data_IF_986402968724
#
_entry.id   IF_986402968724
#
_cell.length_a   1.000
_cell.length_b   1.000
_cell.length_c   1.000
_cell.angle_alpha   90.00
_cell.angle_beta   90.00
_cell.angle_gamma   90.00
#
_symmetry.space_group_name_H-M   'P 1'
#
loop_
_entity.id
_entity.type
_entity.pdbx_description
1 polymer ?
#
# COMPACT_ATOMS: atom_id res chain seq x y z
N UNK A 1 -11.67 -22.53 -1.92
CA UNK A 1 -11.06 -23.02 -1.15
C UNK A 1 -9.53 -23.29 -1.16
N UNK A 2 -8.39 -23.26 -0.98
CA UNK A 2 -6.80 -23.73 -0.95
C UNK A 2 -6.98 -24.02 0.23
N UNK A 3 -5.91 -25.12 -0.01
CA UNK A 3 -5.66 -25.82 1.19
C UNK A 3 -4.31 -26.05 1.05
N UNK A 4 -3.43 -25.76 2.63
CA UNK A 4 -2.12 -26.36 2.82
C UNK A 4 -2.04 -27.23 3.95
N UNK A 5 -0.56 -27.57 3.89
CA UNK A 5 -0.57 -28.58 4.60
C UNK A 5 -0.38 -27.78 6.18
N UNK A 6 -0.99 -28.55 7.27
CA UNK A 6 -0.49 -28.25 9.15
C UNK A 6 1.10 -27.24 9.29
N UNK A 7 2.14 -27.87 8.36
CA UNK A 7 2.90 -27.96 9.02
C UNK A 7 3.44 -26.06 8.29
N UNK A 8 2.60 -26.20 7.34
CA UNK A 8 3.11 -24.23 7.05
C UNK A 8 2.43 -23.23 7.64
N UNK A 9 3.25 -22.65 7.91
CA UNK A 9 3.23 -21.53 8.69
C UNK A 9 3.14 -20.75 9.07
N UNK A 10 2.93 -20.24 7.30
CA UNK A 10 2.17 -18.97 6.60
C UNK A 10 1.72 -18.97 5.67
N UNK A 11 0.62 -18.87 6.28
CA UNK A 11 -0.72 -18.60 5.06
C UNK A 11 -0.23 -17.41 3.35
N UNK A 12 0.08 -16.38 4.05
CA UNK A 12 0.46 -15.38 3.23
C UNK A 12 1.30 -15.63 1.87
N UNK A 13 2.18 -16.27 2.38
CA UNK A 13 2.88 -16.58 1.27
C UNK A 13 2.08 -17.40 -0.26
N UNK A 14 0.91 -18.14 0.26
CA UNK A 14 0.32 -18.80 -0.84
C UNK A 14 -0.93 -17.78 -1.53
N UNK A 15 -1.20 -16.98 -1.43
CA UNK A 15 -1.82 -15.56 -1.34
C UNK A 15 -2.18 -15.78 -3.00
N UNK A 16 -0.83 -15.37 -3.47
CA UNK A 16 -0.61 -15.28 -4.81
C UNK A 16 -0.85 -16.45 -5.61
N UNK A 17 -1.13 -18.07 -4.99
CA UNK A 17 -1.71 -19.14 -5.67
C UNK A 17 -2.87 -18.64 -5.94
N UNK A 18 -3.92 -18.31 -4.59
CA UNK A 18 -5.16 -17.79 -5.02
C UNK A 18 -5.62 -16.73 -5.49
N UNK A 19 -4.91 -15.79 -5.69
CA UNK A 19 -5.15 -14.96 -6.55
C UNK A 19 -5.01 -15.03 -8.03
N UNK A 20 -4.01 -16.10 -8.48
CA UNK A 20 -3.79 -16.19 -9.93
C UNK A 20 -4.83 -17.26 -9.96
N UNK A 21 -5.57 -18.19 -9.29
CA UNK A 21 -6.39 -18.88 -9.47
C UNK A 21 -7.83 -18.27 -10.06
N UNK A 22 -8.01 -17.44 -9.01
CA UNK A 22 -8.84 -16.16 -9.08
C UNK A 22 -9.11 -15.74 -10.81
N UNK A 23 -7.53 -14.35 -10.97
CA UNK A 23 -7.38 -13.76 -12.12
C UNK A 23 -7.77 -14.65 -13.07
N UNK A 24 -7.29 -15.96 -13.39
CA UNK A 24 -7.37 -16.75 -14.34
C UNK A 24 -8.14 -17.63 -14.70
N UNK A 25 -9.23 -17.62 -14.02
CA UNK A 25 -10.80 -18.63 -13.27
C UNK A 25 -11.71 -17.83 -14.71
N UNK A 26 -11.38 -18.42 -16.22
CA UNK A 26 -13.04 -18.36 -16.99
C UNK A 26 -14.38 -18.35 -16.83
N UNK A 27 -15.27 -17.56 -17.04
CA UNK A 27 -16.56 -17.59 -16.28
C UNK A 27 -17.44 -18.51 -17.61
N UNK A 28 -16.46 -19.55 -17.92
CA UNK A 28 -17.19 -21.06 -18.52
C UNK A 28 -16.47 -21.86 -17.44
N UNK A 29 -15.26 -21.90 -16.72
CA UNK A 29 -15.05 -23.19 -15.64
C UNK A 29 -15.38 -22.82 -14.48
N UNK A 30 -16.66 -21.75 -14.63
CA UNK A 30 -18.12 -21.53 -12.95
C UNK A 30 -18.93 -22.80 -13.26
N UNK A 31 -19.32 -23.45 -12.92
CA UNK A 31 -20.21 -24.34 -12.69
C UNK A 31 -21.52 -23.93 -12.60
N UNK A 32 -22.66 -23.59 -12.77
CA UNK A 32 -24.25 -23.01 -12.56
C UNK A 32 -24.64 -21.67 -13.29
N UNK A 33 -25.64 -21.65 -12.90
CA UNK A 33 -26.42 -21.00 -14.19
C UNK A 33 -26.46 -19.21 -13.20
N UNK A 34 -25.77 -18.62 -14.58
CA UNK A 34 -25.03 -16.93 -14.50
C UNK A 34 -23.54 -16.96 -13.34
N UNK A 35 -22.76 -18.16 -14.30
CA UNK A 35 -21.88 -18.23 -13.42
C UNK A 35 -20.46 -16.77 -13.93
N UNK A 36 -21.03 -16.41 -12.35
CA UNK A 36 -19.94 -15.35 -12.11
C UNK A 36 -18.52 -15.96 -11.33
N UNK A 37 -17.43 -15.06 -11.51
CA UNK A 37 -16.26 -15.78 -10.62
C UNK A 37 -16.64 -15.65 -8.78
N UNK A 38 -16.06 -16.35 -8.11
CA UNK A 38 -16.73 -16.82 -7.01
C UNK A 38 -16.05 -15.03 -6.25
N UNK A 39 -16.94 -14.62 -5.65
CA UNK A 39 -16.26 -13.10 -4.61
C UNK A 39 -15.63 -13.67 -3.61
N UNK A 40 -15.73 -14.98 -2.51
CA UNK A 40 -14.97 -14.83 -1.83
C UNK A 40 -13.95 -16.00 -1.77
N UNK A 41 -13.03 -16.33 -1.36
CA UNK A 41 -11.24 -17.10 -1.46
C UNK A 41 -11.12 -17.27 -0.11
N UNK A 42 -10.66 -18.46 -0.03
CA UNK A 42 -10.18 -18.70 1.70
C UNK A 42 -8.95 -19.69 1.51
N UNK A 43 -8.12 -19.18 2.21
CA UNK A 43 -6.66 -20.12 2.21
C UNK A 43 -7.03 -20.79 4.18
N UNK A 44 -6.56 -21.54 3.91
CA UNK A 44 -6.48 -22.88 5.17
C UNK A 44 -5.68 -23.81 4.98
N UNK A 45 -4.53 -23.89 6.27
CA UNK A 45 -3.40 -24.72 6.74
C UNK A 45 -3.98 -25.79 7.94
N UNK A 46 -5.01 -26.01 8.20
CA UNK A 46 -5.76 -26.82 9.11
C UNK A 46 -5.70 -26.30 11.06
N UNK A 47 -4.67 -24.50 10.94
CA UNK A 47 -5.21 -23.93 12.19
C UNK A 47 -5.22 -22.60 12.36
N UNK A 48 -5.86 -22.08 11.30
CA UNK A 48 -5.78 -20.56 10.27
C UNK A 48 -6.81 -20.76 9.16
N UNK A 49 -7.85 -19.82 9.21
CA UNK A 49 -8.63 -19.58 7.88
C UNK A 49 -8.03 -17.98 7.67
N UNK A 50 -7.57 -17.62 5.95
CA UNK A 50 -7.99 -16.91 5.76
C UNK A 50 -8.84 -16.03 4.94
N UNK A 51 -9.69 -15.24 4.58
CA UNK A 51 -11.02 -15.29 3.96
C UNK A 51 -10.51 -14.01 3.03
N UNK A 52 -10.39 -13.68 1.88
CA UNK A 52 -10.47 -12.63 0.76
C UNK A 52 -11.93 -12.33 0.16
N UNK A 53 -12.37 -11.33 0.06
CA UNK A 53 -13.32 -10.60 -0.86
C UNK A 53 -12.95 -10.14 -2.11
N UNK A 54 -13.39 -10.63 -2.68
CA UNK A 54 -12.51 -9.99 -4.25
C UNK A 54 -10.93 -9.89 -4.30
N UNK A 55 -10.32 -10.49 -3.41
CA UNK A 55 -8.63 -10.15 -3.28
C UNK A 55 -8.09 -9.27 -1.99
N UNK A 56 -9.71 -9.16 -1.54
CA UNK A 56 -8.69 -8.16 -0.39
C UNK A 56 -9.00 -8.78 1.29
N UNK A 57 -8.16 -8.58 1.69
CA UNK A 57 -8.17 -9.61 3.04
C UNK A 57 -9.47 -9.03 4.03
N UNK A 58 -10.12 -9.76 4.33
CA UNK A 58 -11.49 -9.32 5.18
C UNK A 58 -11.64 -10.37 6.35
N UNK A 59 -10.75 -11.47 6.60
CA UNK A 59 -10.94 -12.00 8.19
C UNK A 59 -9.61 -12.51 8.23
N UNK A 60 -9.14 -12.90 8.99
CA UNK A 60 -8.48 -14.01 9.62
C UNK A 60 -8.43 -14.85 10.80
N UNK A 61 -8.94 -16.18 11.03
CA UNK A 61 -9.98 -16.62 11.94
C UNK A 61 -8.70 -18.07 12.42
N UNK A 62 -8.50 -18.45 13.58
CA UNK A 62 -7.78 -19.29 14.02
C UNK A 62 -8.62 -20.36 14.15
N UNK A 63 -8.60 -21.67 14.02
CA UNK A 63 -9.32 -23.09 13.89
C UNK A 63 -10.21 -22.74 15.12
N UNK A 64 -9.51 -23.11 16.37
CA UNK A 64 -10.12 -22.72 17.67
C UNK A 64 -10.87 -22.06 18.22
N UNK A 65 -10.91 -20.89 17.48
CA UNK A 65 -11.84 -19.87 17.40
C UNK A 65 -13.09 -19.86 16.50
N UNK A 66 -13.23 -20.64 15.44
CA UNK A 66 -13.72 -21.36 14.37
C UNK A 66 -15.77 -21.07 14.85
N UNK A 67 -16.07 -21.85 15.73
CA UNK A 67 -17.23 -22.27 16.34
C UNK A 67 -18.03 -20.70 16.29
N UNK A 68 -17.27 -19.55 17.75
CA UNK A 68 -17.73 -18.21 17.70
C UNK A 68 -17.72 -17.61 16.46
N UNK A 69 -16.73 -17.48 15.48
CA UNK A 69 -16.86 -17.20 13.92
C UNK A 69 -17.51 -17.72 13.29
N UNK A 70 -18.59 -18.70 12.99
CA UNK A 70 -19.23 -19.33 12.09
C UNK A 70 -19.76 -18.26 11.41
N UNK A 71 -20.29 -17.29 11.77
CA UNK A 71 -21.18 -16.02 10.87
C UNK A 71 -20.13 -15.63 9.47
N UNK A 72 -18.55 -15.45 10.10
CA UNK A 72 -17.70 -15.21 8.87
C UNK A 72 -17.85 -15.97 7.83
N UNK A 73 -18.25 -17.14 7.70
CA UNK A 73 -18.68 -18.40 6.54
C UNK A 73 -20.11 -18.57 6.30
N UNK A 74 -20.96 -17.70 6.57
CA UNK A 74 -22.39 -17.84 5.91
C UNK A 74 -22.45 -17.67 4.64
N UNK A 75 -21.88 -17.24 3.79
CA UNK A 75 -21.52 -17.48 2.31
C UNK A 75 -21.52 -18.67 1.77
N UNK A 76 -21.17 -19.72 2.74
CA UNK A 76 -20.77 -20.95 2.35
C UNK A 76 -22.27 -22.46 2.70
N UNK A 77 -22.75 -22.03 3.92
CA UNK A 77 -23.84 -22.56 4.51
C UNK A 77 -24.96 -21.64 4.74
N UNK A 78 -24.83 -20.48 4.78
CA UNK A 78 -26.61 -20.08 5.25
C UNK A 78 -27.06 -19.36 3.66
N UNK A 79 -27.69 -19.82 3.19
CA UNK A 79 -27.90 -18.95 2.33
C UNK A 79 -29.22 -18.04 2.26
N UNK A 80 -29.05 -16.72 1.96
CA UNK A 80 -29.44 -15.41 2.14
C UNK A 80 -28.99 -14.70 3.71
N UNK A 81 -28.12 -15.28 4.13
CA UNK A 81 -27.04 -14.20 5.19
C UNK A 81 -26.06 -14.52 5.16
N UNK A 82 -25.60 -12.35 4.97
CA UNK A 82 -23.96 -11.75 5.06
C UNK A 82 -23.43 -12.50 5.71
N UNK A 83 -21.73 -12.82 5.33
CA UNK A 83 -20.86 -12.82 6.39
C UNK A 83 -20.83 -11.49 7.57
N UNK A 84 -20.14 -11.83 8.86
CA UNK A 84 -19.79 -10.96 9.26
C UNK A 84 -18.56 -11.06 9.32
N UNK A 85 -17.16 -10.12 9.03
CA UNK A 85 -16.08 -10.10 9.00
C UNK A 85 -15.42 -9.15 9.99
N UNK A 86 -14.40 -9.39 10.88
CA UNK A 86 -13.73 -8.15 12.18
C UNK A 86 -12.45 -7.66 11.07
N UNK A 87 -11.78 -7.78 9.73
CA UNK A 87 -11.18 -6.91 9.49
C UNK A 87 -11.73 -7.18 8.05
N UNK A 88 -12.57 -5.99 7.66
CA UNK A 88 -12.79 -4.97 6.00
C UNK A 88 -11.94 -4.39 5.64
N UNK A 89 -10.81 -4.55 4.57
CA UNK A 89 -9.56 -3.53 4.48
C UNK A 89 -10.56 -2.74 3.81
N UNK A 90 -11.31 -2.86 2.94
CA UNK A 90 -12.38 -2.50 1.93
C UNK A 90 -13.27 -1.08 3.03
N UNK A 91 -13.92 -1.62 3.90
CA UNK A 91 -14.76 -0.59 4.75
C UNK A 91 -13.47 0.05 5.47
N UNK A 92 -12.60 -0.08 6.18
CA UNK A 92 -12.02 0.66 6.58
C UNK A 92 -11.23 1.16 5.91
N UNK A 93 -10.62 1.28 4.84
CA UNK A 93 -9.89 2.27 3.79
C UNK A 93 -11.15 2.74 3.31
N UNK A 94 -12.49 2.81 3.27
CA UNK A 94 -13.86 3.77 3.00
C UNK A 94 -14.17 4.76 4.25
N UNK A 95 -13.81 4.29 5.43
CA UNK A 95 -13.89 5.07 6.62
C UNK A 95 -12.92 5.89 6.54
N UNK A 96 -11.54 5.66 6.12
CA UNK A 96 -10.72 6.72 6.45
C UNK A 96 -10.79 7.89 5.38
N UNK A 97 -11.36 6.92 4.36
CA UNK A 97 -11.14 8.36 3.17
C UNK A 97 -12.66 8.70 3.38
N UNK A 98 -13.20 8.79 3.77
CA UNK A 98 -14.61 9.59 4.26
C UNK A 98 -14.33 10.62 5.44
N UNK A 99 -14.02 10.18 6.42
CA UNK A 99 -13.54 10.94 7.19
C UNK A 99 -12.46 12.09 6.97
N UNK A 100 -11.71 11.82 6.02
CA UNK A 100 -10.54 12.62 5.37
C UNK A 100 -11.69 13.69 4.16
N UNK A 101 -12.35 13.02 3.60
CA UNK A 101 -13.07 13.58 2.78
C UNK A 101 -14.25 14.61 3.49
N UNK A 102 -14.77 14.72 4.69
CA UNK A 102 -15.31 15.59 5.29
C UNK A 102 -14.99 16.70 5.63
N UNK A 103 -13.31 16.48 6.25
CA UNK A 103 -12.39 17.93 6.48
C UNK A 103 -12.54 18.66 5.65
N UNK A 104 -12.01 17.92 4.42
CA UNK A 104 -11.76 18.59 3.08
C UNK A 104 -12.93 19.58 2.63
N UNK A 105 -14.39 18.55 3.00
CA UNK A 105 -15.30 19.42 2.22
C UNK A 105 -15.60 20.50 2.84
N UNK A 106 -15.49 20.64 4.34
CA UNK A 106 -15.97 21.48 5.51
C UNK A 106 -14.92 22.56 5.43
N UNK A 107 -13.51 22.49 5.13
CA UNK A 107 -12.31 23.44 5.09
C UNK A 107 -12.87 24.22 4.02
N UNK A 108 -13.01 23.53 2.53
CA UNK A 108 -12.62 24.49 1.71
C UNK A 108 -14.64 25.19 1.77
N UNK A 109 -15.50 23.95 1.71
CA UNK A 109 -16.98 25.25 1.45
C UNK A 109 -17.13 25.76 2.51
N UNK A 110 -17.13 25.72 3.99
CA UNK A 110 -17.52 26.59 4.65
C UNK A 110 -16.68 27.55 5.17
N UNK A 111 -15.29 27.26 5.20
CA UNK A 111 -14.04 27.89 5.85
C UNK A 111 -13.53 28.86 4.62
N UNK A 112 -13.61 28.06 3.64
CA UNK A 112 -13.36 28.83 2.08
C UNK A 112 -11.82 29.10 2.10
N UNK A 113 -11.23 28.14 2.83
CA UNK A 113 -9.64 27.98 2.68
C UNK A 113 -9.29 27.18 1.37
N UNK A 114 -8.38 27.83 0.50
CA UNK A 114 -7.97 27.09 -0.79
C UNK A 114 -7.56 25.46 -0.77
N UNK A 115 -8.53 25.36 -1.88
CA UNK A 115 -8.68 23.96 -1.90
C UNK A 115 -7.18 22.98 -1.87
N UNK A 116 -6.03 23.43 -2.56
CA UNK A 116 -4.70 22.91 -2.71
C UNK A 116 -4.03 23.08 -1.05
N UNK A 117 -4.14 24.08 -0.93
CA UNK A 117 -3.74 24.13 0.50
C UNK A 117 -3.79 22.91 1.60
N UNK A 118 -5.17 23.07 1.75
CA UNK A 118 -6.75 21.90 2.39
C UNK A 118 -5.88 20.05 2.09
N UNK A 119 -5.70 20.06 0.49
CA UNK A 119 -5.38 18.61 0.03
C UNK A 119 -4.00 18.55 0.46
N UNK A 120 -2.97 19.77 0.75
CA UNK A 120 -1.65 19.06 0.71
C UNK A 120 -1.43 18.64 2.20
N UNK A 121 -2.23 19.42 3.31
CA UNK A 121 -2.26 19.40 4.79
C UNK A 121 -3.14 18.31 4.92
N UNK A 122 -4.17 17.52 4.32
CA UNK A 122 -4.60 16.59 4.71
C UNK A 122 -3.61 15.48 4.29
N UNK A 123 -3.02 15.07 3.26
CA UNK A 123 -2.02 14.44 2.59
C UNK A 123 -0.91 14.39 3.57
N UNK A 124 -0.30 15.26 4.54
CA UNK A 124 0.51 15.66 5.30
C UNK A 124 0.46 14.60 6.73
N UNK A 125 -1.12 14.63 6.61
CA UNK A 125 -2.02 14.25 8.26
C UNK A 125 -1.72 12.59 7.69
N UNK A 126 -2.26 12.23 6.80
CA UNK A 126 -2.44 10.53 6.03
C UNK A 126 -1.00 10.16 6.00
N UNK A 127 -0.27 10.93 5.10
CA UNK A 127 1.40 10.19 5.71
C UNK A 127 1.49 9.99 7.23
N UNK A 128 2.02 10.94 8.00
CA UNK A 128 2.06 11.02 8.87
C UNK A 128 1.02 9.84 10.06
N UNK A 129 0.09 9.57 10.02
CA UNK A 129 -0.58 8.46 10.34
C UNK A 129 -0.55 7.38 9.69
N UNK A 130 -0.03 7.25 8.27
CA UNK A 130 0.64 5.93 7.82
C UNK A 130 1.93 5.41 8.28
N UNK A 131 2.66 6.42 9.08
CA UNK A 131 4.03 6.57 9.35
C UNK A 131 4.45 6.41 10.41
N UNK A 132 3.30 6.81 11.30
CA UNK A 132 2.88 6.15 12.57
C UNK A 132 2.79 4.54 12.79
N UNK A 133 1.41 3.76 11.95
CA UNK A 133 1.28 2.63 12.20
C UNK A 133 2.64 1.99 11.63
N UNK A 134 3.22 2.13 10.27
CA UNK A 134 4.32 1.47 9.90
C UNK A 134 5.79 2.13 10.81
N UNK A 135 5.49 2.63 11.84
CA UNK A 135 7.27 2.38 13.13
C UNK A 135 8.09 3.77 12.37
N UNK A 136 7.87 4.41 11.33
CA UNK A 136 8.65 5.46 10.98
C UNK A 136 8.39 6.88 11.82
N UNK A 137 7.39 6.51 12.35
CA UNK A 137 7.49 8.00 13.54
C UNK A 137 7.45 7.24 14.85
N UNK A 138 7.95 7.85 15.94
CA UNK A 138 7.62 7.60 17.25
C UNK A 138 5.87 6.87 17.54
N UNK A 139 5.82 6.24 18.42
CA UNK A 139 4.61 5.22 18.70
C UNK A 139 3.81 6.66 19.31
N UNK A 140 2.52 6.61 18.80
CA UNK A 140 1.47 7.39 19.18
C UNK A 140 2.15 8.78 19.12
N UNK A 141 2.81 9.74 18.28
CA UNK A 141 3.19 10.55 18.68
C UNK A 141 2.45 11.77 17.66
N UNK A 142 1.56 11.41 16.04
CA UNK A 142 0.82 11.88 15.75
C UNK A 142 -0.37 12.02 16.23
N UNK A 143 -0.81 11.02 16.28
CA UNK A 143 -2.13 10.40 17.04
C UNK A 143 -2.05 11.19 18.90
N UNK A 144 -1.17 11.74 19.05
CA UNK A 144 -0.79 11.95 20.76
C UNK A 144 -1.21 13.57 20.29
N UNK A 145 -0.80 14.19 19.45
CA UNK A 145 -0.62 15.98 18.50
C UNK A 145 -2.00 16.50 18.60
N UNK A 146 -2.42 15.36 17.64
CA UNK A 146 -4.59 15.73 17.30
C UNK A 146 -4.86 15.48 18.47
N UNK A 147 -4.62 14.51 19.58
CA UNK A 147 -5.56 14.62 20.39
C UNK A 147 -5.11 16.05 21.65
N UNK A 148 -4.31 16.22 21.78
CA UNK A 148 -3.92 17.06 22.91
C UNK A 148 -4.74 18.89 22.07
N UNK A 149 -4.87 18.39 20.61
CA UNK A 149 -5.12 19.93 19.96
C UNK A 149 -6.75 19.45 20.39
N UNK A 150 -7.57 18.95 20.06
CA UNK A 150 -8.91 18.13 20.79
C UNK A 150 -9.34 18.22 21.90
N UNK A 151 -8.31 17.96 23.00
CA UNK A 151 -9.07 18.23 24.36
C UNK A 151 -8.22 19.40 25.05
N UNK A 152 -6.86 19.86 24.80
CA UNK A 152 -6.42 20.83 25.69
C UNK A 152 -6.47 22.38 24.87
N UNK A 153 -7.17 22.17 23.74
CA UNK A 153 -7.25 23.44 22.68
C UNK A 153 -5.85 23.97 22.31
N UNK A 154 -5.42 23.16 21.77
CA UNK A 154 -4.14 23.62 21.34
C UNK A 154 -3.90 23.67 19.66
N UNK A 155 -3.70 24.65 19.10
CA UNK A 155 -3.29 24.82 17.80
C UNK A 155 -3.11 23.76 16.95
N UNK A 156 -3.66 22.99 16.07
CA UNK A 156 -3.52 22.21 15.21
C UNK A 156 -2.29 23.09 14.05
N UNK A 157 -2.36 24.48 13.59
CA UNK A 157 -1.29 24.93 13.10
C UNK A 157 -0.04 24.64 13.14
N UNK A 158 0.10 25.29 14.82
CA UNK A 158 1.47 25.04 15.90
C UNK A 158 1.92 23.67 15.88
N UNK A 159 1.04 22.81 16.11
CA UNK A 159 1.38 21.33 16.14
C UNK A 159 1.45 20.87 15.39
N UNK A 160 0.62 20.28 14.45
CA UNK A 160 1.28 19.62 13.39
C UNK A 160 2.32 20.47 12.41
N UNK A 161 1.91 21.82 12.04
CA UNK A 161 3.18 21.93 11.33
C UNK A 161 4.35 22.07 11.55
N UNK A 162 4.39 21.99 13.00
CA UNK A 162 5.61 21.88 13.57
C UNK A 162 6.37 20.64 13.22
N UNK A 163 5.02 19.52 13.49
CA UNK A 163 6.05 18.13 12.90
C UNK A 163 6.38 17.82 11.85
N UNK A 164 5.17 18.95 11.02
CA UNK A 164 6.00 18.38 9.72
C UNK A 164 7.05 18.74 9.22
N UNK A 165 6.97 20.52 9.97
CA UNK A 165 8.60 20.81 9.47
C UNK A 165 9.25 19.99 10.05
N UNK A 166 9.66 19.25 11.23
CA UNK A 166 10.14 18.72 11.58
C UNK A 166 11.10 17.24 10.50
N UNK A 167 9.41 16.47 9.99
CA UNK A 167 9.75 15.37 9.12
C UNK A 167 10.61 16.28 7.87
N UNK A 168 10.41 17.13 7.29
CA UNK A 168 11.50 18.01 6.19
C UNK A 168 12.54 18.32 6.56
N UNK A 169 12.98 18.42 7.86
CA UNK A 169 14.45 18.73 8.15
C UNK A 169 15.55 17.38 8.30
N UNK A 170 16.77 17.58 7.66
CA UNK A 170 17.55 16.68 7.75
C UNK A 170 18.05 15.94 9.09
N UNK A 171 18.06 17.08 9.99
CA UNK A 171 19.01 16.50 11.04
C UNK A 171 17.55 16.26 12.15
N UNK A 172 17.55 14.75 12.60
CA UNK A 172 17.40 14.52 13.60
C UNK A 172 16.55 15.03 14.99
N UNK A 173 15.82 14.99 15.10
CA UNK A 173 15.53 15.49 16.81
C UNK A 173 16.07 14.86 17.57
N UNK A 174 16.89 15.25 18.68
CA UNK A 174 17.45 14.69 18.93
C UNK A 174 16.79 14.75 20.79
N UNK A 175 15.95 15.70 20.71
CA UNK A 175 15.12 16.15 22.24
C UNK A 175 13.81 16.53 21.76
N UNK A 176 13.34 16.92 23.15
CA UNK A 176 11.69 17.55 22.97
C UNK A 176 10.83 16.34 22.52
N UNK A 177 9.63 17.55 22.20
CA UNK A 177 8.16 16.57 21.48
C UNK A 177 8.38 16.40 20.48
N UNK A 178 9.18 16.18 19.95
CA UNK A 178 10.04 15.62 18.28
C UNK A 178 10.73 14.21 18.34
N UNK A 179 11.85 14.20 19.46
CA UNK A 179 12.64 13.53 19.86
C UNK A 179 12.22 12.27 18.51
N UNK A 180 13.30 11.66 17.99
CA UNK A 180 12.77 10.55 17.37
C UNK A 180 12.39 10.59 16.27
N UNK A 181 11.80 11.62 15.35
CA UNK A 181 11.09 12.19 14.12
C UNK A 181 12.42 12.32 13.19
N UNK A 182 12.33 11.21 12.23
CA UNK A 182 13.46 11.19 11.21
C UNK A 182 13.30 12.29 9.75
N UNK A 183 14.04 12.44 9.18
CA UNK A 183 13.94 12.97 7.83
C UNK A 183 13.44 11.96 7.15
N UNK A 184 11.97 12.37 6.61
CA UNK A 184 10.97 11.83 5.49
C UNK A 184 11.56 12.55 3.38
N UNK A 185 12.41 13.14 3.30
CA UNK A 185 12.90 13.71 1.95
C UNK A 185 11.98 13.70 0.88
N UNK A 186 11.23 14.34 1.31
CA UNK A 186 9.80 14.18 0.27
C UNK A 186 9.52 16.11 -0.38
N UNK A 187 9.01 15.92 -1.69
CA UNK A 187 8.29 17.36 -2.19
C UNK A 187 7.08 17.09 -0.97
N UNK A 188 6.31 16.46 -0.59
CA UNK A 188 4.96 16.72 0.13
C UNK A 188 5.09 17.53 1.50
N UNK A 189 6.35 17.29 2.06
CA UNK A 189 6.62 18.33 3.35
C UNK A 189 7.98 19.55 2.76
N UNK A 190 8.20 19.32 1.34
CA UNK A 190 8.90 20.99 0.91
C UNK A 190 8.53 21.78 1.49
N UNK A 191 6.96 21.90 1.18
CA UNK A 191 6.39 22.82 1.46
C UNK A 191 5.07 22.99 2.56
N UNK A 192 5.21 23.55 3.92
CA UNK A 192 4.56 23.00 5.15
C UNK A 192 3.61 24.23 5.39
N UNK A 193 2.23 23.71 4.52
CA UNK A 193 1.04 25.00 4.93
C UNK A 193 0.38 24.63 5.50
N UNK A 194 0.41 24.51 6.78
CA UNK A 194 -0.69 24.08 7.96
C UNK A 194 -1.80 24.83 7.98
N UNK A 195 -2.95 24.10 8.73
CA UNK A 195 -4.08 24.40 9.19
C UNK A 195 -4.57 24.50 10.01
N UNK A 196 -5.33 25.67 11.38
CA UNK A 196 -5.98 25.96 12.56
C UNK A 196 -7.10 25.25 11.97
N UNK A 197 -7.24 23.77 12.63
CA UNK A 197 -8.87 22.81 12.37
C UNK A 197 -9.15 23.81 13.66
N UNK A 198 -11.16 23.52 13.73
CA UNK A 198 -11.68 24.14 14.02
C UNK A 198 -12.07 22.54 15.05
N UNK A 199 -13.15 22.73 16.28
CA UNK A 199 -13.43 21.63 16.83
C UNK A 199 -14.02 20.17 16.50
N UNK A 200 -14.92 20.77 15.63
CA UNK A 200 -15.52 19.55 14.42
C UNK A 200 -14.46 18.60 13.92
N UNK A 201 -13.30 19.72 12.92
CA UNK A 201 -12.69 18.82 12.03
C UNK A 201 -11.46 18.24 12.51
N UNK A 202 -10.82 18.87 13.95
CA UNK A 202 -10.13 18.09 14.77
C UNK A 202 -10.48 16.87 15.82
N UNK A 203 -11.59 16.49 15.92
CA UNK A 203 -12.69 15.10 15.87
C UNK A 203 -12.66 14.49 15.00
N UNK A 204 -12.49 14.38 13.71
CA UNK A 204 -12.68 13.69 12.57
C UNK A 204 -11.75 13.61 12.35
N UNK A 205 -10.47 14.46 12.56
CA UNK A 205 -8.63 14.02 12.21
C UNK A 205 -8.49 12.92 13.24
N UNK A 206 -8.55 13.37 14.60
CA UNK A 206 -8.42 12.22 15.61
C UNK A 206 -9.03 10.65 15.36
N UNK A 207 -10.62 10.90 15.17
CA UNK A 207 -11.43 9.11 14.47
C UNK A 207 -10.42 8.93 13.33
N UNK A 208 -9.99 9.82 12.83
CA UNK A 208 -9.07 9.09 11.31
C UNK A 208 -7.89 8.52 11.87
N UNK A 209 -7.06 9.03 13.00
CA UNK A 209 -6.28 8.01 13.40
C UNK A 209 -6.36 7.17 14.17
N UNK A 210 -7.41 6.70 14.39
CA UNK A 210 -7.79 5.54 15.32
C UNK A 210 -8.09 4.66 14.36
N UNK A 211 -7.66 4.84 13.17
CA UNK A 211 -7.85 3.54 11.84
C UNK A 211 -6.66 2.75 12.11
N UNK A 212 -6.60 1.86 11.95
CA UNK A 212 -5.59 0.95 12.00
C UNK A 212 -4.89 1.33 10.17
N UNK A 213 -3.89 2.04 10.24
CA UNK A 213 -3.68 2.47 8.67
C UNK A 213 -2.59 1.00 8.02
N UNK A 214 -2.26 0.17 8.81
CA UNK A 214 -1.23 -0.91 8.36
C UNK A 214 -2.60 -1.62 7.28
N UNK A 215 -3.43 -1.84 7.58
CA UNK A 215 -4.88 -2.50 7.25
C UNK A 215 -5.95 -1.13 5.72
N UNK A 216 -5.45 -0.09 5.50
CA UNK A 216 -5.56 0.55 5.01
C UNK A 216 -4.77 0.55 3.25
N UNK A 217 -5.42 0.27 2.33
CA UNK A 217 -4.86 0.18 1.16
C UNK A 217 -4.57 1.43 0.86
N UNK A 218 -3.22 1.96 0.27
CA UNK A 218 -2.86 3.44 -0.44
C UNK A 218 -3.76 3.64 -1.32
N UNK A 219 -4.40 2.86 -1.92
CA UNK A 219 -5.48 2.77 -3.79
C UNK A 219 -6.57 3.95 -3.38
N UNK A 220 -6.92 3.83 -2.20
CA UNK A 220 -8.04 4.68 -1.93
C UNK A 220 -7.51 5.90 -2.04
N UNK A 221 -6.47 6.68 -1.73
CA UNK A 221 -6.18 8.35 -2.02
C UNK A 221 -6.61 8.98 -3.53
N UNK A 222 -6.41 7.71 -4.52
CA UNK A 222 -7.61 8.32 -5.99
C UNK A 222 -8.38 8.67 -5.22
N UNK A 223 -9.62 7.62 -5.04
CA UNK A 223 -10.89 7.81 -4.56
C UNK A 223 -11.27 9.03 -4.19
N UNK A 224 -10.05 9.12 -2.62
CA UNK A 224 -10.33 10.30 -1.65
C UNK A 224 -9.87 11.36 -2.58
N UNK A 225 -9.25 11.78 -3.50
CA UNK A 225 -8.85 12.79 -4.44
C UNK A 225 -10.30 13.34 -5.71
N UNK A 226 -10.56 12.28 -5.89
CA UNK A 226 -11.90 12.09 -7.13
C UNK A 226 -13.39 12.73 -5.84
N UNK A 227 -13.48 12.32 -5.10
CA UNK A 227 -14.68 12.55 -4.13
C UNK A 227 -14.01 14.07 -4.08
N UNK A 228 -12.83 15.08 -3.98
CA UNK A 228 -12.59 16.63 -3.97
C UNK A 228 -13.31 17.28 -4.99
N UNK A 229 -12.78 16.39 -5.79
CA UNK A 229 -13.15 17.25 -7.56
C UNK A 229 -14.63 17.20 -7.41
N UNK A 230 -15.17 18.78 -8.31
CA UNK A 230 -16.74 18.37 -8.60
C UNK A 230 -17.01 17.40 -9.75
N UNK A 231 -17.94 17.78 -10.60
CA UNK A 231 -18.28 16.62 -11.39
C UNK A 231 -18.09 17.41 -12.77
N UNK A 232 -17.61 18.54 -13.25
CA UNK A 232 -17.45 18.88 -14.24
C UNK A 232 -15.41 18.65 -14.51
N UNK A 233 -15.18 18.77 -13.44
CA UNK A 233 -13.10 18.90 -13.36
C UNK A 233 -13.10 17.24 -13.56
N UNK A 234 -13.68 16.47 -12.76
CA UNK A 234 -13.73 14.83 -12.78
C UNK A 234 -13.94 14.49 -14.00
N UNK A 235 -14.74 15.03 -15.27
CA UNK A 235 -14.93 14.37 -16.30
C UNK A 235 -13.49 15.26 -17.21
N UNK A 236 -13.34 16.39 -17.13
CA UNK A 236 -12.44 16.97 -17.69
C UNK A 236 -11.08 16.34 -17.67
N UNK A 237 -10.59 15.66 -16.56
CA UNK A 237 -9.47 15.53 -16.44
C UNK A 237 -9.34 13.98 -16.56
N UNK A 238 -11.02 13.25 -16.98
CA UNK A 238 -10.99 12.27 -16.42
C UNK A 238 -10.04 11.40 -15.36
N UNK A 239 -10.34 12.26 -14.09
CA UNK A 239 -10.09 11.37 -13.18
C UNK A 239 -11.12 10.72 -12.15
N UNK A 240 -10.32 9.09 -12.62
CA UNK A 240 -11.33 7.63 -12.23
C UNK A 240 -10.70 6.96 -11.35
N UNK A 241 -10.97 6.71 -10.31
CA UNK A 241 -10.66 5.96 -9.39
C UNK A 241 -10.21 4.94 -9.90
N UNK A 242 -9.22 3.84 -10.29
CA UNK A 242 -9.09 2.59 -10.97
C UNK A 242 -9.05 1.56 -9.40
N UNK A 243 -9.73 0.36 -9.40
CA UNK A 243 -9.29 -0.36 -8.64
C UNK A 243 -8.21 -1.66 -8.80
N UNK A 244 -7.81 -1.87 -7.61
CA UNK A 244 -6.72 -2.99 -7.77
C UNK A 244 -7.20 -4.17 -8.72
N UNK A 245 -8.13 -4.74 -8.95
CA UNK A 245 -8.52 -5.95 -9.59
C UNK A 245 -8.71 -5.43 -11.01
N UNK A 246 -9.04 -4.25 -11.40
CA UNK A 246 -9.17 -4.03 -12.93
C UNK A 246 -7.45 -3.55 -12.86
N UNK A 247 -6.44 -2.89 -12.21
CA UNK A 247 -5.42 -2.89 -12.63
C UNK A 247 -4.69 -4.34 -12.91
N UNK A 248 -4.73 -5.26 -11.53
CA UNK A 248 -4.61 -6.87 -11.72
C UNK A 248 -4.84 -6.88 -13.13
N UNK A 249 -5.74 -6.97 -14.19
CA UNK A 249 -5.94 -7.33 -15.46
C UNK A 249 -5.12 -7.29 -16.24
N UNK A 250 -4.08 -6.21 -16.08
CA UNK A 250 -3.25 -5.38 -16.95
C UNK A 250 -1.71 -6.07 -16.22
N UNK A 251 -1.80 -5.58 -14.96
CA UNK A 251 0.10 -5.99 -14.23
C UNK A 251 -0.07 -7.82 -13.97
N UNK A 252 -1.31 -8.35 -14.13
CA UNK A 252 -0.98 -9.51 -14.33
C UNK A 252 -0.48 -10.10 -15.64
N UNK A 253 -1.04 -10.03 -16.75
CA UNK A 253 -0.62 -10.43 -17.89
C UNK A 253 0.70 -10.18 -18.64
N UNK A 254 0.91 -8.84 -18.26
CA UNK A 254 2.06 -8.00 -18.30
C UNK A 254 3.36 -7.96 -17.77
N UNK A 255 3.02 -8.41 -16.08
CA UNK A 255 4.23 -8.07 -15.46
C UNK A 255 4.17 -9.54 -15.01
N UNK A 256 3.22 -10.15 -13.91
CA UNK A 256 3.02 -11.03 -12.83
C UNK A 256 3.85 -12.32 -13.92
N UNK A 257 2.52 -12.83 -14.70
CA UNK A 257 2.94 -13.74 -15.25
C UNK A 257 4.45 -14.17 -16.51
N UNK A 258 4.65 -13.07 -17.16
CA UNK A 258 6.25 -13.53 -17.85
C UNK A 258 7.21 -13.59 -17.38
N UNK A 259 7.40 -13.04 -15.81
CA UNK A 259 8.38 -13.06 -15.14
C UNK A 259 8.10 -14.39 -14.20
N UNK A 260 6.49 -15.04 -13.79
CA UNK A 260 6.54 -16.56 -13.02
C UNK A 260 6.75 -17.54 -13.82
N UNK A 261 7.35 -17.29 -15.28
CA UNK A 261 7.30 -18.11 -16.50
C UNK A 261 8.67 -18.45 -16.16
N UNK A 262 9.83 -17.33 -16.93
CA UNK A 262 10.63 -17.58 -16.33
C UNK A 262 11.70 -17.58 -14.79
N UNK A 263 10.68 -17.57 -14.07
CA UNK A 263 11.13 -18.14 -12.51
C UNK A 263 11.19 -19.48 -12.27
N UNK A 264 9.82 -20.23 -13.23
CA UNK A 264 10.24 -22.00 -13.30
C UNK A 264 10.50 -22.30 -13.99
N UNK A 265 11.41 -21.70 -15.49
CA UNK A 265 12.43 -21.82 -16.35
C UNK A 265 13.62 -21.85 -15.73
N UNK A 266 14.12 -21.24 -14.65
CA UNK A 266 15.29 -20.61 -14.12
C UNK A 266 15.28 -22.22 -13.65
N UNK A 267 16.52 -23.21 -13.70
CA UNK A 267 16.53 -24.45 -13.02
C UNK A 267 17.88 -24.18 -12.21
N UNK A 268 18.50 -23.43 -12.34
CA UNK A 268 20.12 -23.15 -11.84
C UNK A 268 20.36 -22.01 -11.53
N UNK A 269 21.02 -21.60 -10.15
CA UNK A 269 21.34 -20.38 -8.97
C UNK A 269 22.21 -19.66 -10.23
N UNK A 270 22.86 -19.65 -11.27
CA UNK A 270 23.42 -18.24 -12.07
C UNK A 270 22.26 -18.02 -12.70
N UNK A 271 21.12 -18.42 -13.46
CA UNK A 271 19.60 -18.07 -14.14
C UNK A 271 19.06 -17.56 -13.30
N UNK A 272 18.85 -17.94 -11.86
CA UNK A 272 18.50 -16.82 -11.03
C UNK A 272 18.72 -15.76 -11.01
N UNK A 273 20.44 -15.50 -10.39
CA UNK A 273 20.75 -14.34 -10.34
C UNK A 273 20.68 -13.43 -11.39
N UNK A 274 20.46 -14.14 -12.76
CA UNK A 274 20.70 -13.00 -14.11
C UNK A 274 19.06 -12.39 -13.47
N UNK A 275 18.17 -13.49 -12.89
CA UNK A 275 16.75 -12.59 -12.97
C UNK A 275 16.45 -11.75 -12.01
N UNK A 276 17.12 -11.80 -11.45
CA UNK A 276 17.40 -10.90 -10.07
C UNK A 276 18.07 -9.38 -10.75
N UNK A 277 18.86 -9.70 -11.91
CA UNK A 277 20.38 -8.34 -12.42
C UNK A 277 18.82 -7.78 -13.49
N UNK A 278 17.90 -8.69 -14.49
CA UNK A 278 17.43 -7.87 -14.77
C UNK A 278 15.93 -7.84 -14.30
N UNK A 279 15.37 -8.00 -13.23
CA UNK A 279 14.23 -7.13 -12.15
C UNK A 279 15.29 -5.71 -11.40
N UNK A 280 16.60 -5.86 -11.79
CA UNK A 280 17.40 -4.50 -11.15
C UNK A 280 16.67 -3.08 -12.51
N UNK A 281 16.88 -4.04 -13.78
CA UNK A 281 17.17 -3.25 -14.91
C UNK A 281 15.64 -2.93 -15.51
N UNK A 282 14.62 -3.58 -14.88
CA UNK A 282 12.97 -3.38 -15.47
C UNK A 282 12.52 -2.13 -15.18
N UNK A 283 11.96 -1.54 -15.84
CA UNK A 283 11.17 -0.50 -15.60
C UNK A 283 9.64 -0.19 -16.03
N UNK A 284 9.18 0.83 -15.44
CA UNK A 284 7.69 0.48 -15.27
C UNK A 284 7.37 2.07 -15.43
N UNK A 285 6.53 2.30 -16.77
CA UNK A 285 6.05 3.88 -17.00
C UNK A 285 4.46 3.83 -17.36
N UNK A 286 3.66 4.47 -16.57
CA UNK A 286 2.43 5.10 -16.53
C UNK A 286 2.26 6.50 -17.19
N UNK A 287 2.10 6.90 -18.42
CA UNK A 287 1.92 8.11 -18.75
C UNK A 287 1.00 8.86 -18.49
N UNK A 288 -0.39 7.94 -17.81
CA UNK A 288 -1.46 8.83 -17.04
C UNK A 288 -1.65 8.18 -15.91
N UNK A 289 -0.87 8.62 -15.16
CA UNK A 289 -0.75 7.64 -13.86
C UNK A 289 -1.31 7.55 -12.73
N UNK A 290 -2.42 8.89 -12.57
CA UNK A 290 -3.22 9.83 -11.87
C UNK A 290 -2.59 9.98 -10.66
N UNK A 291 -2.85 9.20 -9.31
CA UNK A 291 -2.46 8.94 -8.08
C UNK A 291 -1.54 7.42 -7.77
N UNK A 292 -1.09 7.20 -9.24
CA UNK A 292 -0.21 6.30 -9.47
C UNK A 292 -0.31 4.82 -8.77
N UNK A 293 -1.55 4.50 -8.51
CA UNK A 293 -2.11 2.75 -8.46
C UNK A 293 -1.98 1.74 -9.10
N UNK A 294 -1.56 2.05 -10.59
CA UNK A 294 -0.87 1.14 -11.63
C UNK A 294 0.74 1.28 -10.91
N UNK A 295 1.58 2.16 -10.73
CA UNK A 295 3.02 2.29 -10.34
C UNK A 295 2.90 1.24 -8.78
N UNK A 296 1.80 1.68 -8.02
CA UNK A 296 1.40 0.97 -6.62
C UNK A 296 1.47 -0.53 -6.39
N UNK A 297 0.79 -0.84 -7.56
CA UNK A 297 0.45 -2.56 -7.66
C UNK A 297 1.26 -3.31 -8.27
N UNK A 298 2.05 -2.40 -9.37
CA UNK A 298 3.24 -3.23 -10.39
C UNK A 298 4.51 -3.15 -9.33
N UNK A 299 4.72 -2.04 -7.79
CA UNK A 299 6.02 -2.15 -7.68
C UNK A 299 6.10 -3.10 -6.63
N UNK A 300 4.19 -3.71 -5.56
CA UNK A 300 4.58 -4.87 -5.00
C UNK A 300 4.34 -6.45 -5.62
N UNK A 301 3.58 -6.24 -6.53
CA UNK A 301 4.12 -7.54 -7.58
C UNK A 301 5.48 -7.56 -7.96
N UNK A 302 6.31 -6.77 -7.99
CA UNK A 302 7.85 -7.08 -8.11
C UNK A 302 8.20 -7.22 -7.20
N UNK A 303 7.69 -6.64 -6.05
CA UNK A 303 8.46 -7.66 -4.76
C UNK A 303 8.35 -8.34 -4.23
N UNK A 304 7.04 -9.03 -4.83
CA UNK A 304 6.97 -10.68 -4.44
C UNK A 304 7.16 -11.24 -5.52
N UNK A 305 7.81 -10.60 -6.70
CA UNK A 305 8.57 -11.29 -7.74
C UNK A 305 9.74 -11.66 -7.15
N UNK A 306 10.38 -10.75 -6.38
CA UNK A 306 12.00 -11.05 -6.32
C UNK A 306 12.17 -11.65 -5.12
N UNK A 307 11.02 -11.75 -3.92
CA UNK A 307 10.82 -12.58 -2.89
C UNK A 307 11.13 -14.08 -3.67
N UNK A 308 10.15 -14.23 -4.82
CA UNK A 308 9.87 -15.63 -5.08
C UNK A 308 11.69 -16.39 -5.56
N UNK A 309 11.98 -15.51 -6.53
CA UNK A 309 12.96 -15.36 -6.41
C UNK A 309 14.53 -15.96 -5.81
N UNK A 310 14.45 -15.43 -4.78
CA UNK A 310 15.27 -15.68 -3.84
C UNK A 310 14.97 -16.80 -2.97
N UNK A 311 13.64 -17.03 -2.80
CA UNK A 311 13.65 -18.29 -2.33
C UNK A 311 13.73 -19.63 -2.98
N UNK A 312 13.57 -19.20 -3.97
CA UNK A 312 13.95 -20.55 -5.38
C UNK A 312 15.48 -20.44 -5.49
N UNK A 313 16.28 -19.83 -5.12
CA UNK A 313 17.71 -19.64 -5.01
C UNK A 313 18.34 -20.31 -3.81
N UNK A 314 17.42 -20.02 -2.62
CA UNK A 314 18.03 -20.67 -1.07
C UNK A 314 17.70 -22.09 -1.63
N UNK A 315 16.01 -22.94 -1.84
CA UNK A 315 16.39 -24.07 -2.29
C UNK A 315 17.37 -24.56 -2.56
N UNK A 316 17.53 -24.13 -4.04
CA UNK A 316 18.63 -24.79 -4.68
C UNK A 316 19.94 -24.97 -4.36
N UNK A 317 20.43 -23.62 -3.45
CA UNK A 317 21.84 -23.62 -2.49
C UNK A 317 21.76 -24.60 -1.39
N UNK A 318 20.43 -24.78 -0.86
CA UNK A 318 20.47 -26.51 0.11
C UNK A 318 20.50 -27.57 -0.29
N UNK A 319 20.08 -27.59 -1.47
CA UNK A 319 20.23 -29.40 -2.52
C UNK A 319 21.83 -29.22 -2.50
N UNK A 320 22.38 -28.42 -2.89
CA UNK A 320 23.57 -28.47 -3.65
C UNK A 320 24.82 -28.77 -2.61
N UNK A 321 24.38 -28.28 -1.09
CA UNK A 321 25.41 -28.03 -0.36
C UNK A 321 26.82 -27.15 -1.02
N UNK A 322 25.98 -26.16 -1.70
CA UNK A 322 27.09 -25.08 -2.24
C UNK A 322 27.05 -23.79 -2.36
N UNK A 323 27.42 -23.38 -1.00
CA UNK A 323 27.72 -22.11 -1.39
C UNK A 323 26.82 -20.99 0.09
N UNK A 324 27.19 -21.46 1.52
CA UNK A 324 26.16 -19.96 2.05
C UNK A 324 26.65 -18.94 1.82
N UNK A 325 27.33 -18.68 0.61
CA UNK A 325 27.79 -17.38 0.26
C UNK A 325 26.73 -16.66 -0.50
N UNK A 326 25.98 -17.81 -1.79
CA UNK A 326 24.91 -16.64 -2.75
C UNK A 326 23.98 -15.66 -2.21
N UNK A 327 23.77 -16.58 -0.48
CA UNK A 327 22.87 -15.55 0.25
C UNK A 327 23.32 -14.32 0.60
N UNK A 328 24.18 -14.23 0.66
CA UNK A 328 25.39 -13.04 1.49
C UNK A 328 25.36 -11.88 0.32
N UNK A 329 25.18 -12.38 -0.60
CA UNK A 329 25.32 -11.22 -1.95
C UNK A 329 24.09 -10.56 -2.00
N UNK A 330 22.70 -11.37 -1.82
CA UNK A 330 21.12 -10.92 -1.68
C UNK A 330 20.83 -10.10 -0.81
N UNK A 331 21.75 -9.29 0.72
CA UNK A 331 20.67 -9.17 1.63
C UNK A 331 19.73 -8.02 1.82
N UNK A 332 20.30 -7.51 -0.02
CA UNK A 332 19.43 -5.64 -0.31
C UNK A 332 18.59 -6.31 -1.12
N UNK A 333 17.12 -5.78 -1.53
CA UNK A 333 16.87 -5.50 -2.08
C UNK A 333 17.01 -4.71 -3.89
N UNK A 334 16.94 -5.69 -4.79
CA UNK A 334 16.88 -4.92 -6.13
C UNK A 334 16.25 -4.10 -6.48
N UNK A 335 14.71 -4.02 -6.00
CA UNK A 335 13.60 -3.14 -6.30
C UNK A 335 14.04 -2.34 -5.97
N UNK A 336 13.76 -0.80 -6.47
CA UNK A 336 13.52 0.39 -6.11
C UNK A 336 12.84 1.58 -6.67
N UNK A 337 12.26 2.55 -6.13
CA UNK A 337 11.35 3.42 -6.59
C UNK A 337 11.82 4.34 -7.63
N UNK A 338 13.10 4.41 -8.32
CA UNK A 338 13.86 4.57 -9.16
C UNK A 338 13.26 4.10 -10.45
N UNK A 339 13.16 2.49 -10.53
CA UNK A 339 12.40 1.92 -11.71
C UNK A 339 11.10 2.36 -11.75
N UNK A 340 10.61 2.98 -11.41
CA UNK A 340 9.01 3.04 -11.77
C UNK A 340 8.85 4.95 -12.02
N UNK A 341 8.14 5.47 -13.21
CA UNK A 341 8.23 6.37 -13.86
C UNK A 341 6.74 6.68 -14.07
N UNK A 342 6.15 8.02 -13.85
CA UNK A 342 4.71 8.59 -13.98
C UNK A 342 4.59 9.92 -14.78
N UNK A 343 3.58 10.13 -15.07
CA UNK A 343 3.72 11.23 -16.12
C UNK A 343 1.74 11.65 -15.74
N UNK A 344 1.31 12.87 -15.19
CA UNK A 344 0.37 12.80 -15.05
C UNK A 344 0.62 14.85 -15.46
N UNK A 345 -1.06 15.03 -15.69
CA UNK A 345 -0.88 16.62 -15.92
C UNK A 345 -1.37 17.61 -15.27
N UNK A 346 -2.29 16.53 -13.78
CA UNK A 346 -3.20 17.35 -12.39
C UNK A 346 -1.97 17.46 -11.99
N UNK A 347 -0.88 18.17 -11.27
CA UNK A 347 -0.35 18.62 -10.36
C UNK A 347 -0.34 18.00 -8.87
N UNK A 348 -1.96 17.81 -8.52
CA UNK A 348 -2.09 17.12 -7.01
C UNK A 348 -2.09 15.79 -7.49
N UNK A 349 -2.29 15.25 -8.85
CA UNK A 349 -2.41 13.69 -9.42
C UNK A 349 -0.87 13.12 -9.23
N UNK A 350 0.35 13.84 -9.90
CA UNK A 350 1.65 13.47 -9.55
C UNK A 350 1.94 13.63 -7.94
N UNK A 351 1.85 14.46 -7.17
CA UNK A 351 2.06 14.97 -5.95
C UNK A 351 1.85 13.44 -4.78
N UNK A 352 0.36 13.17 -5.28
CA UNK A 352 -0.42 11.96 -4.44
C UNK A 352 0.79 10.47 -5.40
N UNK A 353 0.46 10.60 -6.85
CA UNK A 353 1.69 8.87 -7.09
C UNK A 353 2.86 9.27 -6.34
N UNK A 354 3.21 10.17 -6.26
CA UNK A 354 5.03 10.52 -5.45
C UNK A 354 4.55 9.69 -4.27
N UNK A 355 3.55 10.05 -2.95
CA UNK A 355 3.59 9.88 -2.13
C UNK A 355 2.94 8.41 -1.75
N UNK A 356 2.18 7.46 -2.67
CA UNK A 356 1.73 6.09 -3.42
C UNK A 356 2.54 5.47 -3.41
N UNK A 357 3.76 5.84 -4.26
CA UNK A 357 5.30 5.46 -4.69
C UNK A 357 6.12 5.05 -3.32
N UNK A 358 6.15 5.98 -2.89
CA UNK A 358 6.82 5.58 -1.10
C UNK A 358 6.46 5.22 -0.38
N UNK A 359 5.30 4.84 -0.13
CA UNK A 359 3.64 3.59 0.77
C UNK A 359 4.41 2.83 -0.27
N UNK A 360 4.45 2.36 -1.39
CA UNK A 360 4.49 1.22 -2.17
C UNK A 360 6.00 0.39 -1.49
N UNK A 361 7.11 1.30 -1.36
CA UNK A 361 8.60 0.96 -0.93
C UNK A 361 7.93 0.30 0.55
N UNK A 362 7.72 1.17 1.97
CA UNK A 362 7.51 0.71 2.88
C UNK A 362 6.95 -0.56 3.28
N UNK A 363 5.65 -0.96 1.89
CA UNK A 363 4.90 -1.94 2.62
C UNK A 363 5.85 -3.36 1.81
N UNK A 364 6.64 -2.48 0.82
CA UNK A 364 7.36 -3.72 -0.10
C UNK A 364 8.33 -3.80 1.40
N UNK A 365 9.40 -2.72 2.02
CA UNK A 365 10.16 -3.01 3.28
C UNK A 365 9.89 -4.02 4.09
N UNK A 366 8.54 -3.60 4.54
CA UNK A 366 7.85 -4.20 5.28
C UNK A 366 7.89 -6.05 4.71
N UNK A 367 6.71 -6.13 3.75
CA UNK A 367 7.11 -7.71 3.65
C UNK A 367 8.36 -8.36 3.48
N UNK A 368 9.98 -7.62 2.81
CA UNK A 368 10.69 -8.22 2.88
C UNK A 368 11.48 -8.25 3.92
N UNK A 369 11.17 -7.15 5.27
CA UNK A 369 12.22 -7.76 6.48
C UNK A 369 10.99 -8.74 7.55
N UNK A 370 9.42 -8.94 7.32
CA UNK A 370 8.83 -10.07 7.61
C UNK A 370 9.35 -11.56 7.15
N UNK A 371 9.55 -11.51 5.73
CA UNK A 371 10.25 -12.30 4.99
C UNK A 371 11.11 -13.15 5.89
N UNK A 372 12.10 -12.33 5.91
CA UNK A 372 13.85 -12.46 6.35
C UNK A 372 13.79 -12.70 8.39
N UNK A 373 12.52 -12.55 8.41
CA UNK A 373 12.24 -11.88 10.29
C UNK A 373 13.37 -12.51 11.13
N UNK A 374 14.13 -14.10 10.58
CA UNK A 374 15.03 -14.96 11.49
C UNK A 374 16.57 -14.61 10.74
N UNK A 375 16.74 -13.53 10.16
CA UNK A 375 17.67 -12.95 9.37
C UNK A 375 18.32 -11.60 9.56
N UNK A 376 18.50 -10.79 11.36
CA UNK A 376 18.53 -9.43 11.29
C UNK A 376 19.32 -8.90 10.19
N UNK A 377 20.54 -9.36 9.39
CA UNK A 377 21.36 -9.08 8.50
C UNK A 377 20.50 -8.76 6.68
N UNK A 378 18.84 -9.18 6.71
CA UNK A 378 18.77 -8.88 5.73
C UNK A 378 17.62 -7.45 5.77
N UNK A 379 17.47 -6.93 7.04
CA UNK A 379 16.85 -5.81 7.34
C UNK A 379 17.06 -4.84 6.45
N UNK A 380 15.98 -4.54 5.72
CA UNK A 380 15.90 -2.67 4.96
C UNK A 380 15.81 -1.74 5.58
N UNK A 381 16.40 -0.51 6.01
CA UNK A 381 16.03 0.66 6.44
C UNK A 381 14.75 1.25 5.02
N UNK A 382 13.96 1.48 5.52
CA UNK A 382 13.00 2.33 4.26
C UNK A 382 13.43 3.72 4.14
N UNK A 383 13.74 4.53 5.24
CA UNK A 383 14.29 5.94 5.57
C UNK A 383 15.27 6.48 5.59
N UNK A 384 16.03 7.77 4.12
CA UNK A 384 14.78 8.86 4.02
C UNK A 384 14.00 7.99 3.08
N UNK A 385 12.84 8.76 2.66
CA UNK A 385 12.06 8.71 1.63
C UNK A 385 12.73 9.14 -0.06
N UNK A 386 12.93 8.44 -1.00
CA UNK A 386 12.99 8.90 -1.97
C UNK A 386 12.63 9.68 -2.64
N UNK A 387 13.19 10.79 -3.42
CA UNK A 387 12.96 11.68 -4.02
C UNK A 387 12.64 11.48 -5.18
N UNK A 388 11.16 11.67 -5.57
CA UNK A 388 10.28 10.99 -6.82
C UNK A 388 10.68 11.86 -8.09
N UNK A 389 10.89 13.46 -8.29
CA UNK A 389 10.76 14.20 -8.40
C UNK A 389 11.48 14.42 -10.24
N UNK A 390 12.08 13.62 -10.11
CA UNK A 390 12.67 13.29 -11.56
C UNK A 390 12.02 12.07 -12.22
N UNK A 391 10.88 11.20 -11.34
CA UNK A 391 10.46 10.24 -11.86
C UNK A 391 8.91 10.07 -12.41
N UNK A 392 8.05 10.87 -11.50
CA UNK A 392 6.63 11.23 -11.60
C UNK A 392 6.86 13.00 -11.75
N UNK A 393 6.41 13.10 -12.95
CA UNK A 393 6.23 14.62 -13.89
C UNK A 393 5.08 15.15 -13.92
N UNK A 394 5.10 16.28 -13.61
CA UNK A 394 3.48 16.75 -13.81
C UNK A 394 3.59 17.74 -15.00
N UNK A 395 3.65 16.88 -16.14
CA UNK A 395 3.04 17.36 -17.82
C UNK A 395 2.29 16.67 -18.71
N UNK A 396 1.72 17.25 -19.96
CA UNK A 396 1.47 16.62 -20.86
C UNK A 396 2.33 15.56 -21.39
N UNK A 397 2.17 14.30 -21.09
CA UNK A 397 2.66 13.25 -22.01
C UNK A 397 2.88 13.17 -23.48
N UNK A 398 1.42 13.98 -24.18
CA UNK A 398 1.34 13.99 -25.43
C UNK A 398 2.54 15.05 -26.15
N UNK A 399 2.77 15.73 -25.46
CA UNK A 399 3.65 17.51 -25.41
C UNK A 399 4.97 17.22 -25.22
N UNK A 400 5.02 16.72 -24.30
CA UNK A 400 6.60 16.84 -23.56
C UNK A 400 7.58 15.64 -23.84
N UNK A 401 8.66 15.78 -23.17
CA UNK A 401 9.62 14.60 -23.46
C UNK A 401 9.43 13.68 -22.08
N UNK A 402 9.60 12.35 -22.37
CA UNK A 402 9.29 11.35 -21.46
C UNK A 402 10.35 10.95 -20.75
N UNK A 403 10.20 11.05 -18.99
CA UNK A 403 11.25 10.87 -18.35
C UNK A 403 12.47 9.30 -18.47
#
# INVERSE_FOLDING_TARGET
IEMKGKKEKSLDKHFDQVKNYWLDMKPQEVIGPGAQKPRYAILCNFDEFIIYDELSLVDRIKLKDFEQRKSAFNFMYAAGKAPVFNCNVKEISKSAANKIGEIFKYEVVEKKEPPEKVQRFLMQCILAMFSEDFDLLPEGLFTNLVRNCCIKKEDTYDELGNLFRQMANPNMASGGKYKGVRYFNGGLFSNVEPLSLDEHCCKLLLDACEVDWNNVNPSIFGAMFEGTMDSEERHEFGAHFTNEIDILKIVNPCIIRPWNEKIEKADTAPKLEQLLTDLSKFRVLDPACGCGNFLFVSYLALADIELKILDKLQDLSLESNTNKNIMDRHRFSVLNTKQFFGIDIMPMAAELSKVTMMLAKEIGAKKWNDHWESNPLFRVESLPLDNMDKNILCQDALLEPWP
#
